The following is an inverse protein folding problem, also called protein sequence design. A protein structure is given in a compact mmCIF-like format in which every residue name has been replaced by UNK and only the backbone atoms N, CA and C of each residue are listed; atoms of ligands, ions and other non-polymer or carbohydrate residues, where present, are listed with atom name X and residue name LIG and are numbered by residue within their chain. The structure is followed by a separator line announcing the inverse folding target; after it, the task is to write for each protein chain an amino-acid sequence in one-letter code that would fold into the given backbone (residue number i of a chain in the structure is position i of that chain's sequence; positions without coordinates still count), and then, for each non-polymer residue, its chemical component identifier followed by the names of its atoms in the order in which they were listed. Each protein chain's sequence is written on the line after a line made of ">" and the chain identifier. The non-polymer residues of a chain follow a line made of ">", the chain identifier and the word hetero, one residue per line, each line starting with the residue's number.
data_IF_638398442714
#
_entry.id   IF_638398442714
#
_cell.length_a   1.000
_cell.length_b   1.000
_cell.length_c   1.000
_cell.angle_alpha   90.00
_cell.angle_beta   90.00
_cell.angle_gamma   90.00
#
_symmetry.space_group_name_H-M   'P 1'
#
loop_
_entity.id
_entity.type
_entity.pdbx_description
1 polymer ?
#
# COMPACT_ATOMS: atom_id res chain seq x y z
N UNK A 1 -5.92 -6.43 -14.65
CA UNK A 1 -5.20 -5.96 -13.92
C UNK A 1 -6.06 -4.20 -13.86
N UNK A 2 -6.04 -3.71 -12.65
CA UNK A 2 -6.97 -2.51 -12.37
C UNK A 2 -6.02 -1.32 -11.95
N UNK A 3 -5.77 -0.13 -12.45
CA UNK A 3 -4.76 0.20 -12.24
C UNK A 3 -5.51 2.05 -11.91
N UNK A 4 -5.51 2.22 -11.11
CA UNK A 4 -6.47 3.53 -10.70
C UNK A 4 -4.99 5.02 -10.31
N UNK A 5 -5.72 5.72 -10.88
CA UNK A 5 -4.67 6.99 -10.84
C UNK A 5 -4.85 7.49 -9.38
N UNK A 6 -4.35 8.33 -8.99
CA UNK A 6 -4.69 9.16 -7.30
C UNK A 6 -3.27 10.18 -7.28
N UNK A 7 -3.58 11.21 -6.51
CA UNK A 7 -2.73 11.78 -5.94
C UNK A 7 -2.14 11.55 -4.79
N UNK A 8 -0.75 11.56 -4.33
CA UNK A 8 0.34 12.00 -3.31
C UNK A 8 -0.28 13.24 -2.39
N UNK A 9 -0.49 13.43 -1.47
CA UNK A 9 -0.77 13.87 -0.52
C UNK A 9 0.08 14.25 1.00
N UNK A 10 0.42 15.08 1.57
CA UNK A 10 0.67 15.17 3.21
C UNK A 10 -0.25 15.03 4.50
N UNK A 11 0.06 14.41 4.99
CA UNK A 11 -1.01 14.01 6.06
C UNK A 11 0.14 13.87 7.46
N UNK A 12 0.07 15.04 8.48
CA UNK A 12 1.11 15.56 9.29
C UNK A 12 2.49 15.69 8.53
N UNK A 13 3.25 14.52 9.12
CA UNK A 13 4.83 14.72 8.73
C UNK A 13 5.07 13.81 7.49
N UNK A 14 3.99 12.72 7.27
CA UNK A 14 4.33 11.68 6.22
C UNK A 14 3.88 12.64 4.86
N UNK A 15 3.77 11.21 3.72
CA UNK A 15 3.19 11.08 2.31
C UNK A 15 2.25 10.35 2.73
N UNK A 16 0.75 10.30 2.36
CA UNK A 16 0.09 9.40 1.80
C UNK A 16 -0.58 9.58 0.47
N UNK A 17 -0.77 8.55 0.17
CA UNK A 17 -2.13 8.08 -0.81
C UNK A 17 -3.36 7.57 -0.56
N UNK A 18 -4.31 7.86 -1.55
CA UNK A 18 -6.18 7.59 -1.14
C UNK A 18 -5.85 6.11 -1.83
N UNK A 19 -6.64 5.58 -1.49
CA UNK A 19 -6.97 3.89 -2.23
C UNK A 19 -8.13 4.10 -1.94
N UNK A 20 -9.14 4.10 -3.25
CA UNK A 20 -10.10 4.14 -3.74
C UNK A 20 -11.01 2.71 -3.44
N UNK A 21 -11.64 2.61 -2.60
CA UNK A 21 -13.31 1.73 -2.48
C UNK A 21 -13.13 0.19 -3.14
N UNK A 22 -12.85 0.89 -4.80
CA UNK A 22 -12.28 -0.39 -6.11
C UNK A 22 -11.12 -1.25 -5.48
N UNK A 23 -10.03 -0.70 -5.08
CA UNK A 23 -8.74 -1.00 -4.52
C UNK A 23 -8.40 -1.25 -3.55
N UNK A 24 -9.67 -0.86 -2.12
CA UNK A 24 -9.22 -1.46 -1.04
C UNK A 24 -8.79 -2.54 -0.15
N UNK A 25 -7.58 -2.38 0.89
CA UNK A 25 -7.97 -3.79 1.44
C UNK A 25 -8.87 -4.48 2.10
N UNK A 26 -8.81 -5.60 2.52
CA UNK A 26 -10.30 -6.30 3.32
C UNK A 26 -10.01 -5.06 4.70
N UNK A 27 -11.26 -5.06 5.51
CA UNK A 27 -11.12 -4.66 6.85
C UNK A 27 -10.36 -5.18 7.72
N UNK A 28 -10.05 -6.38 7.86
CA UNK A 28 -9.04 -7.08 8.72
C UNK A 28 -7.43 -7.08 8.32
N UNK A 29 -7.11 -6.08 6.96
CA UNK A 29 -5.83 -5.75 7.10
C UNK A 29 -5.42 -4.10 7.85
N UNK A 30 -5.14 -4.62 8.63
CA UNK A 30 -4.45 -3.08 9.69
C UNK A 30 -3.17 -2.92 9.00
N UNK A 31 -2.22 -3.80 8.97
CA UNK A 31 -0.15 -3.74 8.57
C UNK A 31 0.03 -4.40 7.46
N UNK A 32 0.74 -3.04 6.71
CA UNK A 32 1.07 -3.06 5.41
C UNK A 32 2.95 -3.21 5.18
N UNK A 33 3.53 -3.55 4.34
CA UNK A 33 5.07 -3.48 4.42
C UNK A 33 5.01 -2.54 3.27
N UNK A 34 5.93 -1.43 3.05
CA UNK A 34 6.16 -1.11 1.47
C UNK A 34 7.42 -1.34 0.99
N UNK A 35 8.25 -1.76 -0.23
CA UNK A 35 9.18 -1.71 -0.29
C UNK A 35 9.34 -0.98 -1.65
N UNK A 36 10.44 -0.35 -1.73
CA UNK A 36 10.91 0.71 -2.63
C UNK A 36 11.84 0.53 -3.33
N UNK A 37 11.70 0.19 -4.96
CA UNK A 37 12.29 -0.13 -6.21
C UNK A 37 12.72 0.92 -7.06
N UNK A 38 13.63 1.59 -7.02
CA UNK A 38 13.72 2.72 -7.95
C UNK A 38 12.60 3.87 -7.35
N UNK A 39 11.38 4.35 -8.53
CA UNK A 39 10.50 5.32 -8.53
C UNK A 39 9.37 4.79 -7.82
N UNK A 40 9.12 2.97 -8.06
CA UNK A 40 8.33 2.11 -7.69
C UNK A 40 7.56 2.26 -6.22
N UNK A 41 6.66 2.30 -5.51
CA UNK A 41 6.45 1.12 -4.32
C UNK A 41 5.46 0.47 -4.43
N UNK A 42 5.69 -0.61 -3.75
CA UNK A 42 5.07 -1.73 -3.94
C UNK A 42 4.60 -2.10 -2.40
N UNK A 43 3.49 -2.24 -2.40
CA UNK A 43 2.53 -2.78 -0.94
C UNK A 43 1.93 -3.90 -1.24
N UNK A 44 2.23 -4.24 -0.15
CA UNK A 44 1.82 -5.57 0.30
C UNK A 44 1.26 -6.32 1.71
N UNK A 45 0.31 -7.02 2.55
CA UNK A 45 0.15 -7.16 3.60
C UNK A 45 1.34 -7.10 4.40
N UNK A 46 1.21 -6.88 5.58
CA UNK A 46 2.28 -7.78 6.66
C UNK A 46 2.31 -8.68 7.04
N UNK A 47 3.46 -9.68 7.05
CA UNK A 47 3.50 -11.10 7.66
C UNK A 47 2.86 -12.22 6.90
N UNK A 48 2.79 -11.59 5.23
CA UNK A 48 2.81 -12.60 4.08
C UNK A 48 3.89 -12.85 3.71
N UNK A 49 4.67 -12.59 4.04
CA UNK A 49 6.31 -13.30 3.58
C UNK A 49 6.76 -14.91 3.40
N UNK A 50 6.73 -15.43 2.33
CA UNK A 50 6.87 -16.79 1.92
C UNK A 50 7.92 -17.85 2.64
N UNK A 51 8.57 -16.77 3.69
CA UNK A 51 9.50 -17.54 4.59
C UNK A 51 9.45 -17.60 6.44
N UNK A 52 8.09 -17.48 6.02
CA UNK A 52 7.43 -17.32 7.73
C UNK A 52 6.73 -18.96 7.92
N UNK A 53 7.12 -19.92 7.17
CA UNK A 53 7.24 -21.39 7.44
C UNK A 53 8.23 -21.75 8.04
#
# INVERSE_FOLDING_TARGET
>A
MTSIQTKIFKSNRSQAVRIPKEIAYPEYVSDIEITAIGNKRIILPAGQSWDDW
#
